data_IF_473685758047
#
_entry.id   IF_473685758047
#
_cell.length_a   1.000
_cell.length_b   1.000
_cell.length_c   1.000
_cell.angle_alpha   90.00
_cell.angle_beta   90.00
_cell.angle_gamma   90.00
#
_symmetry.space_group_name_H-M   'P 1'
#
loop_
_entity.id
_entity.type
_entity.pdbx_description
1 polymer ?
#
# COMPACT_ATOMS: atom_id res chain seq x y z
N UNK A 1 -8.59 17.36 -10.55
CA UNK A 1 -7.73 17.95 -10.01
C UNK A 1 -8.41 19.19 -8.94
N UNK A 2 -9.16 20.35 -9.79
CA UNK A 2 -9.82 21.33 -8.79
C UNK A 2 -10.86 20.78 -7.50
N UNK A 3 -11.77 19.69 -7.45
CA UNK A 3 -12.81 19.39 -6.94
C UNK A 3 -11.74 18.84 -5.75
N UNK A 4 -10.52 17.88 -6.06
CA UNK A 4 -9.82 17.25 -5.27
C UNK A 4 -9.31 18.20 -4.26
N UNK A 5 -8.92 19.24 -4.98
CA UNK A 5 -7.74 20.45 -4.40
C UNK A 5 -8.84 20.92 -3.34
N UNK A 6 -9.68 21.38 -3.86
CA UNK A 6 -10.94 22.32 -2.58
C UNK A 6 -11.23 21.14 -1.76
N UNK A 7 -10.85 19.49 -2.13
CA UNK A 7 -11.54 18.85 -0.64
C UNK A 7 -10.60 19.07 0.06
N UNK A 8 -9.43 18.95 -0.40
CA UNK A 8 -7.96 19.01 0.47
C UNK A 8 -7.68 19.76 1.49
N UNK A 9 -7.91 21.44 0.59
CA UNK A 9 -7.85 22.64 1.80
C UNK A 9 -8.68 22.39 2.62
N UNK A 10 -10.02 21.57 2.38
CA UNK A 10 -10.93 21.65 3.60
C UNK A 10 -10.91 20.49 4.64
N UNK A 11 -10.03 19.35 4.50
CA UNK A 11 -9.20 18.86 5.29
C UNK A 11 -7.67 18.63 6.12
N UNK A 12 -7.04 19.69 5.34
CA UNK A 12 -5.85 20.89 5.87
C UNK A 12 -5.84 20.56 7.35
N UNK A 13 -7.15 21.29 7.79
CA UNK A 13 -6.77 21.43 9.59
C UNK A 13 -7.05 19.96 10.16
N UNK A 14 -7.45 19.18 10.01
CA UNK A 14 -8.05 17.86 10.31
C UNK A 14 -6.43 17.15 10.42
N UNK A 15 -5.13 17.54 10.50
CA UNK A 15 -4.13 16.85 10.74
C UNK A 15 -4.48 14.95 10.45
N UNK A 16 -4.81 14.76 8.57
CA UNK A 16 -5.17 13.92 8.48
C UNK A 16 -3.60 12.78 7.77
N UNK A 17 -3.60 11.79 8.08
CA UNK A 17 -2.36 11.04 7.31
C UNK A 17 -1.65 11.23 5.94
N UNK A 18 -3.25 11.04 4.95
CA UNK A 18 -3.07 11.51 3.60
C UNK A 18 -3.81 11.68 3.14
N UNK A 19 -4.31 12.55 1.74
CA UNK A 19 -5.09 11.85 1.02
C UNK A 19 -5.06 11.28 -0.37
N UNK A 20 -5.66 9.91 -0.43
CA UNK A 20 -5.31 8.79 -0.97
C UNK A 20 -6.06 8.56 -2.34
N UNK A 21 -5.48 8.41 -3.50
CA UNK A 21 -5.88 8.79 -4.96
C UNK A 21 -6.37 9.71 -5.68
N UNK A 22 -6.62 11.17 -5.54
CA UNK A 22 -7.33 11.99 -5.01
C UNK A 22 -8.32 12.59 -6.64
N UNK A 23 -7.70 11.86 -7.54
CA UNK A 23 -8.22 11.87 -9.05
C UNK A 23 -7.61 10.58 -9.37
N UNK A 24 -8.20 10.64 -10.71
CA UNK A 24 -7.86 8.95 -11.27
C UNK A 24 -6.58 8.27 -11.52
N UNK A 25 -6.59 7.45 -10.97
CA UNK A 25 -4.73 7.21 -10.73
C UNK A 25 -4.04 7.29 -12.45
N UNK A 26 -4.47 6.93 -13.33
CA UNK A 26 -4.11 6.87 -14.75
C UNK A 26 -3.84 8.78 -14.83
N UNK A 27 -3.91 9.29 -13.92
CA UNK A 27 -3.91 10.99 -14.41
C UNK A 27 -3.03 11.36 -13.65
N UNK A 28 -1.32 10.76 -13.86
CA UNK A 28 -0.17 11.10 -13.52
C UNK A 28 -0.29 12.73 -13.41
N UNK A 29 -0.76 13.46 -14.18
CA UNK A 29 -0.30 15.01 -14.13
C UNK A 29 -1.38 15.75 -12.80
N UNK A 30 -2.46 14.90 -13.30
CA UNK A 30 -3.57 15.71 -11.93
C UNK A 30 -3.15 15.37 -10.12
N UNK A 31 -2.95 14.02 -10.68
CA UNK A 31 -2.23 13.92 -9.30
C UNK A 31 -0.93 14.78 -8.94
N UNK A 32 -0.06 15.23 -9.35
CA UNK A 32 1.08 16.30 -9.44
C UNK A 32 0.44 17.22 -9.24
N UNK A 33 -0.19 18.07 -9.72
CA UNK A 33 -1.23 19.34 -9.79
C UNK A 33 -2.21 18.81 -8.33
N UNK A 34 -2.81 18.14 -7.79
CA UNK A 34 -3.19 18.11 -6.62
C UNK A 34 -2.30 18.19 -5.50
N UNK A 35 -1.04 17.32 -5.41
CA UNK A 35 0.06 17.07 -4.81
C UNK A 35 0.79 18.66 -4.52
N UNK A 36 1.02 19.19 -5.34
CA UNK A 36 1.72 20.35 -5.53
C UNK A 36 0.76 21.53 -4.73
N UNK A 37 -0.64 21.07 -4.71
CA UNK A 37 -1.66 22.49 -4.48
C UNK A 37 -2.31 22.65 -3.33
N UNK A 38 -1.46 21.26 -2.47
CA UNK A 38 -1.72 21.01 -1.02
C UNK A 38 -0.95 21.34 -0.10
N UNK A 39 -0.59 20.91 1.41
CA UNK A 39 0.37 20.70 2.21
C UNK A 39 -0.11 19.49 2.94
N UNK A 40 -0.91 18.43 2.42
CA UNK A 40 -1.40 17.96 3.07
C UNK A 40 -1.04 16.25 1.45
N UNK A 41 -0.01 14.84 2.81
CA UNK A 41 0.41 14.34 2.18
C UNK A 41 -0.88 13.29 1.12
N UNK A 42 -0.27 13.10 -0.49
CA UNK A 42 -0.89 12.80 -1.45
C UNK A 42 -0.14 11.19 -1.25
N UNK A 43 -1.11 10.02 -1.14
CA UNK A 43 -0.57 8.75 -1.52
C UNK A 43 -1.05 7.78 -2.71
N UNK A 44 -0.55 6.60 -3.23
CA UNK A 44 -1.28 6.10 -4.32
C UNK A 44 -0.42 5.75 -5.27
N UNK A 45 -0.79 4.26 -5.79
CA UNK A 45 0.07 3.68 -6.73
C UNK A 45 -0.59 2.01 -6.08
N UNK A 46 -1.61 1.75 -5.52
CA UNK A 46 -2.46 0.30 -6.00
C UNK A 46 -2.01 0.19 -6.72
N UNK A 47 -2.75 0.56 -7.79
CA UNK A 47 -3.39 0.22 -9.07
C UNK A 47 -2.02 0.24 -10.10
N UNK A 48 -1.11 -0.04 -9.78
CA UNK A 48 0.15 -0.02 -10.84
C UNK A 48 0.35 -2.01 -10.59
N UNK A 49 0.68 -1.96 -11.78
CA UNK A 49 1.15 -3.55 -11.80
C UNK A 49 2.60 -3.93 -11.71
N UNK A 50 4.00 -2.80 -12.08
CA UNK A 50 4.93 -3.19 -12.02
C UNK A 50 5.55 -2.13 -11.40
N UNK A 51 7.13 -2.20 -11.00
CA UNK A 51 7.86 -1.15 -11.41
C UNK A 51 8.12 -0.15 -11.97
N UNK A 52 7.82 -0.23 -13.48
CA UNK A 52 7.87 0.56 -14.29
C UNK A 52 6.77 1.60 -13.74
N UNK A 53 5.31 1.36 -13.41
CA UNK A 53 4.33 2.10 -13.76
C UNK A 53 4.72 2.91 -12.21
N UNK A 54 5.04 2.24 -10.95
CA UNK A 54 5.57 2.94 -10.03
C UNK A 54 6.93 3.94 -10.31
N UNK A 55 7.67 3.73 -11.57
CA UNK A 55 8.89 4.68 -12.01
C UNK A 55 8.07 6.05 -12.25
N UNK A 56 7.11 5.34 -13.23
CA UNK A 56 6.48 6.70 -13.68
C UNK A 56 5.79 7.93 -13.18
N UNK A 57 4.83 7.05 -11.76
CA UNK A 57 4.52 8.05 -10.06
C UNK A 57 5.33 8.68 -10.08
N UNK A 58 6.96 8.01 -9.89
CA UNK A 58 7.60 9.02 -8.98
C UNK A 58 8.23 9.99 -10.22
N UNK A 59 8.73 10.07 -11.42
CA UNK A 59 9.09 10.92 -12.42
C UNK A 59 8.04 12.10 -12.45
N UNK A 60 6.68 11.81 -12.75
CA UNK A 60 5.63 12.04 -12.27
C UNK A 60 5.76 13.15 -11.44
N UNK A 61 6.06 12.89 -10.14
CA UNK A 61 5.81 13.98 -8.91
C UNK A 61 4.79 13.67 -8.61
N UNK A 62 3.78 12.23 -8.64
CA UNK A 62 2.43 12.39 -8.77
C UNK A 62 1.88 12.00 -7.23
N UNK A 63 2.72 11.51 -6.64
CA UNK A 63 2.81 10.92 -5.02
C UNK A 63 3.64 11.51 -3.80
N UNK A 64 3.52 11.64 -2.96
CA UNK A 64 4.49 11.40 -1.65
C UNK A 64 5.18 9.77 -0.85
N UNK A 65 3.78 9.31 -1.18
CA UNK A 65 3.61 8.01 -0.34
C UNK A 65 3.03 6.90 -1.21
N UNK A 66 4.08 6.04 -1.51
CA UNK A 66 3.90 4.72 -2.56
C UNK A 66 3.58 4.06 -2.14
N UNK A 67 1.63 3.11 -2.68
CA UNK A 67 1.39 2.23 -2.06
C UNK A 67 1.23 1.09 -3.03
N UNK A 68 2.52 0.18 -3.16
CA UNK A 68 2.54 -0.90 -3.81
C UNK A 68 1.33 -2.19 -3.26
N UNK A 69 0.13 -2.56 -3.97
CA UNK A 69 -0.59 -3.51 -3.48
C UNK A 69 0.17 -5.05 -4.22
N UNK A 70 0.28 -6.09 -3.45
CA UNK A 70 1.09 -7.35 -3.40
C UNK A 70 0.76 -8.27 -4.43
N UNK A 71 -0.77 -7.87 -4.25
CA UNK A 71 -1.85 -8.60 -5.54
C UNK A 71 -1.62 -8.44 -6.84
N UNK A 72 -1.74 -7.00 -6.72
CA UNK A 72 -1.50 -6.27 -8.30
C UNK A 72 0.57 -6.20 -8.91
N UNK A 73 1.38 -6.34 -8.25
CA UNK A 73 2.34 -5.46 -8.12
C UNK A 73 3.33 -6.41 -9.05
N UNK A 74 2.92 -7.58 -8.92
CA UNK A 74 3.83 -9.15 -9.83
C UNK A 74 4.16 -9.87 -8.53
N UNK A 75 3.78 -9.78 -6.78
CA UNK A 75 4.32 -10.05 -6.54
C UNK A 75 5.43 -9.97 -5.65
N UNK A 76 5.71 -10.94 -4.19
CA UNK A 76 6.73 -10.23 -3.31
C UNK A 76 8.15 -9.79 -3.86
N UNK A 77 8.59 -10.78 -4.92
CA UNK A 77 9.94 -10.38 -5.74
C UNK A 77 9.83 -8.88 -6.25
N UNK A 78 8.69 -8.50 -7.06
CA UNK A 78 8.70 -7.40 -7.90
C UNK A 78 8.19 -6.17 -6.27
N UNK A 79 7.75 -6.60 -5.41
CA UNK A 79 7.37 -5.60 -4.47
C UNK A 79 8.36 -5.33 -3.63
N UNK A 80 9.62 -6.09 -3.71
CA UNK A 80 11.11 -5.51 -3.19
C UNK A 80 11.63 -4.75 -3.89
N UNK A 81 11.69 -5.06 -4.73
CA UNK A 81 12.46 -3.84 -5.87
C UNK A 81 11.37 -2.80 -6.32
N UNK A 82 10.26 -2.79 -5.80
CA UNK A 82 9.46 -1.25 -5.61
C UNK A 82 10.03 -0.30 -4.68
N UNK A 83 9.75 -1.89 -3.49
CA UNK A 83 10.39 -0.81 -2.19
C UNK A 83 12.32 -0.53 -2.45
N UNK A 84 13.13 -0.94 -2.98
CA UNK A 84 13.86 -0.48 -3.52
C UNK A 84 14.24 0.92 -4.27
N UNK A 85 13.38 0.75 -5.43
CA UNK A 85 13.33 1.92 -6.13
C UNK A 85 12.93 2.82 -4.92
N UNK A 86 11.72 2.94 -4.50
CA UNK A 86 10.99 4.35 -3.83
C UNK A 86 12.25 4.63 -2.33
N UNK A 87 12.96 3.70 -2.26
CA UNK A 87 13.88 4.31 -0.99
C UNK A 87 15.28 4.81 -2.15
N UNK A 88 15.58 4.61 -3.07
CA UNK A 88 16.51 5.37 -4.01
C UNK A 88 16.29 7.14 -4.48
N UNK A 89 14.94 7.28 -4.09
CA UNK A 89 14.11 8.59 -4.37
C UNK A 89 13.72 9.05 -2.97
N UNK A 90 14.17 8.68 -2.12
CA UNK A 90 13.58 8.26 -0.48
C UNK A 90 12.23 8.84 -0.84
N UNK A 91 11.13 7.92 -0.92
CA UNK A 91 9.93 8.39 -1.20
C UNK A 91 9.76 6.82 -0.13
N UNK A 92 8.80 6.88 0.97
CA UNK A 92 8.15 5.90 1.84
C UNK A 92 7.09 5.14 1.00
N UNK A 93 7.04 4.08 1.72
CA UNK A 93 6.10 3.14 1.00
C UNK A 93 4.88 2.60 2.08
N UNK A 94 3.63 2.45 1.78
CA UNK A 94 2.62 1.62 2.68
C UNK A 94 2.22 0.44 2.10
N UNK A 95 2.01 -0.62 2.52
CA UNK A 95 1.25 -1.38 2.02
C UNK A 95 -0.38 -1.51 1.53
N UNK A 96 -0.61 -1.63 0.15
CA UNK A 96 -2.48 -2.03 0.55
C UNK A 96 -2.54 -3.06 0.27
N UNK A 97 -3.51 -3.42 1.27
CA UNK A 97 -3.77 -5.05 2.10
C UNK A 97 -3.07 -5.99 1.82
N UNK A 98 -4.18 -6.88 1.80
CA UNK A 98 -2.86 -8.82 2.07
C UNK A 98 -2.06 -8.42 2.88
N UNK A 99 -2.26 -8.11 4.31
CA UNK A 99 -1.68 -7.94 5.10
C UNK A 99 -0.77 -8.68 5.38
N UNK A 100 -1.49 -10.30 4.99
CA UNK A 100 -0.93 -11.44 5.94
C UNK A 100 0.39 -11.86 5.38
N UNK A 101 0.65 -11.51 4.12
CA UNK A 101 2.06 -11.46 3.16
C UNK A 101 2.72 -10.14 2.89
N UNK A 102 1.89 -9.13 2.82
CA UNK A 102 2.85 -7.66 2.72
C UNK A 102 3.60 -7.64 3.93
N UNK A 103 3.23 -8.18 5.11
CA UNK A 103 3.90 -8.36 6.13
C UNK A 103 5.55 -7.94 6.47
N UNK A 104 6.05 -9.35 5.27
CA UNK A 104 7.42 -10.10 5.29
C UNK A 104 8.31 -8.76 4.61
N UNK A 105 7.83 -8.08 3.77
CA UNK A 105 7.73 -6.66 2.93
C UNK A 105 8.08 -5.66 3.85
N UNK A 106 6.57 -5.14 4.51
CA UNK A 106 6.85 -3.91 5.52
C UNK A 106 7.97 -4.03 6.61
N UNK A 107 8.06 -5.07 7.42
CA UNK A 107 8.97 -5.73 8.31
C UNK A 107 10.62 -5.31 7.66
N UNK A 108 10.84 -5.53 6.31
CA UNK A 108 12.44 -5.65 6.02
C UNK A 108 12.83 -4.20 5.13
N UNK A 109 11.75 -3.69 4.61
CA UNK A 109 12.06 -2.63 4.03
C UNK A 109 11.76 -1.54 5.06
N UNK A 110 13.18 -0.61 5.10
CA UNK A 110 13.46 0.51 5.77
C UNK A 110 12.62 1.65 5.66
N UNK A 111 11.97 1.98 4.08
CA UNK A 111 11.33 2.85 4.12
C UNK A 111 9.56 2.37 4.24
N UNK A 112 9.28 1.60 4.66
CA UNK A 112 7.97 1.33 5.19
C UNK A 112 7.56 1.53 6.40
N UNK A 113 6.52 2.63 5.78
CA UNK A 113 6.32 3.31 7.30
C UNK A 113 4.84 3.28 7.65
N UNK A 114 4.15 2.07 6.92
CA UNK A 114 2.97 2.15 7.47
C UNK A 114 2.37 0.39 6.74
N UNK A 115 1.44 0.07 7.17
CA UNK A 115 0.58 -1.45 6.82
C UNK A 115 -0.57 -1.18 6.78
N UNK A 116 -1.28 -0.96 5.99
CA UNK A 116 -3.01 -1.26 5.92
C UNK A 116 -2.92 -2.76 6.03
N UNK A 117 -4.07 -2.40 6.63
CA UNK A 117 -4.58 -3.64 7.29
C UNK A 117 -6.39 -3.85 7.24
N UNK A 118 -6.93 -4.66 6.72
CA UNK A 118 -8.36 -5.24 6.16
C UNK A 118 -7.99 -6.86 6.85
N UNK A 119 -9.24 -7.35 7.49
CA UNK A 119 -9.18 -8.71 8.07
C UNK A 119 -9.83 -9.47 7.11
N UNK A 120 -10.16 -9.59 5.49
CA UNK A 120 -11.31 -9.86 4.67
C UNK A 120 -10.29 -11.28 4.24
N UNK A 121 -9.04 -11.90 4.50
CA UNK A 121 -8.78 -12.70 4.38
C UNK A 121 -8.20 -13.69 5.53
N UNK A 122 -8.30 -13.10 6.92
CA UNK A 122 -7.86 -14.22 8.11
C UNK A 122 -8.73 -15.24 8.62
N UNK A 123 -10.28 -15.36 7.44
CA UNK A 123 -10.85 -16.86 7.59
C UNK A 123 -9.98 -17.70 7.24
N UNK A 124 -9.15 -17.45 6.19
CA UNK A 124 -7.85 -18.33 5.10
C UNK A 124 -6.79 -18.72 5.87
N UNK A 125 -6.89 -18.37 7.27
CA UNK A 125 -5.17 -18.67 7.70
C UNK A 125 -5.42 -19.37 9.30
N UNK A 126 -4.42 -19.93 9.39
CA UNK A 126 -4.49 -20.39 10.39
C UNK A 126 -4.15 -19.95 11.41
N UNK A 127 -3.14 -18.39 11.65
CA UNK A 127 -3.16 -17.38 12.07
C UNK A 127 -3.62 -16.55 12.42
N UNK A 128 -3.51 -15.44 13.53
CA UNK A 128 -4.45 -14.53 13.67
C UNK A 128 -3.55 -13.25 13.52
N UNK A 129 -3.65 -12.23 13.46
CA UNK A 129 -3.20 -10.61 12.56
C UNK A 129 -3.03 -10.62 14.23
N UNK A 130 -1.74 -10.05 14.75
CA UNK A 130 -1.75 -9.49 16.47
C UNK A 130 -1.18 -8.03 16.35
N UNK A 131 -2.59 -7.27 16.51
CA UNK A 131 -2.61 -5.68 16.60
C UNK A 131 -2.51 -4.92 18.22
N UNK A 132 -1.10 -4.68 18.58
CA UNK A 132 -1.15 -4.10 19.91
C UNK A 132 -0.86 -2.65 20.15
N UNK A 133 -1.61 -1.70 20.46
CA UNK A 133 -1.10 -0.25 20.31
C UNK A 133 -1.28 0.18 19.10
N UNK A 134 -2.01 -0.22 18.22
CA UNK A 134 -2.31 0.91 16.87
C UNK A 134 -0.94 -0.26 15.89
N UNK A 135 0.18 -0.95 16.60
CA UNK A 135 0.86 -1.71 15.32
C UNK A 135 0.96 -3.00 14.89
N UNK A 136 1.01 -4.06 14.32
CA UNK A 136 0.98 -4.83 13.76
C UNK A 136 2.22 -5.82 13.98
N UNK A 137 2.38 -6.64 14.92
CA UNK A 137 3.57 -7.52 15.42
C UNK A 137 3.92 -8.50 14.13
N UNK A 138 5.11 -8.08 13.68
CA UNK A 138 5.81 -9.12 12.36
C UNK A 138 6.12 -10.22 13.36
N UNK A 139 5.38 -11.37 12.37
CA UNK A 139 5.43 -12.94 13.23
C UNK A 139 6.89 -13.35 12.95
N UNK A 140 7.53 -13.74 13.60
CA UNK A 140 8.48 -14.47 13.77
C UNK A 140 8.81 -15.79 13.02
N UNK A 141 7.41 -16.64 12.73
CA UNK A 141 7.46 -18.15 12.02
C UNK A 141 7.87 -17.64 10.71
N UNK A 142 8.52 -18.80 9.82
CA UNK A 142 9.35 -19.20 9.10
C UNK A 142 7.85 -18.95 7.74
N UNK A 143 8.62 -17.96 6.66
CA UNK A 143 7.90 -17.82 5.48
C UNK A 143 7.46 -16.72 5.74
N UNK A 144 6.06 -16.05 5.32
CA UNK A 144 5.14 -15.17 5.65
C UNK A 144 4.50 -15.07 6.96
N UNK A 145 5.01 -15.69 7.69
CA UNK A 145 4.03 -16.33 9.29
C UNK A 145 2.94 -16.45 9.33
N UNK A 146 2.44 -16.64 8.01
CA UNK A 146 0.63 -17.04 7.71
C UNK A 146 1.02 -18.53 7.32
N UNK A 147 0.02 -19.46 7.73
CA UNK A 147 -0.47 -20.52 6.96
C UNK A 147 -1.96 -21.12 6.54
N UNK A 148 -2.14 -21.33 5.22
CA UNK A 148 -3.42 -21.60 4.63
C UNK A 148 -4.38 -22.61 5.53
N UNK A 149 -5.45 -22.70 6.31
CA UNK A 149 -6.31 -23.24 6.43
C UNK A 149 -7.06 -23.78 5.42
N UNK A 150 -6.33 -25.49 4.83
CA UNK A 150 -7.11 -26.23 3.72
C UNK A 150 -8.54 -26.10 3.67
N UNK A 151 -9.44 -26.39 4.87
CA UNK A 151 -10.22 -26.81 5.44
C UNK A 151 -11.12 -25.11 4.84
N UNK A 152 -11.03 -24.04 5.47
CA UNK A 152 -11.21 -23.09 4.94
C UNK A 152 -11.24 -22.59 4.06
N UNK A 153 -10.21 -22.65 3.07
CA UNK A 153 -9.81 -22.46 1.73
C UNK A 153 -10.74 -23.58 0.97
N UNK A 154 -10.88 -24.58 0.98
CA UNK A 154 -11.87 -25.91 0.42
C UNK A 154 -13.19 -25.16 0.67
N UNK A 155 -14.08 -24.36 1.85
CA UNK A 155 -14.81 -24.00 2.09
C UNK A 155 -15.59 -22.62 1.34
N UNK A 156 -14.49 -22.02 1.05
CA UNK A 156 -14.85 -20.67 -0.07
C UNK A 156 -14.23 -21.09 -1.26
N UNK A 157 -13.93 -22.21 -1.95
CA UNK A 157 -13.83 -22.35 -3.07
C UNK A 157 -14.91 -22.42 -4.22
N UNK A 158 -14.77 -21.31 -4.92
CA UNK A 158 -15.98 -21.12 -6.16
C UNK A 158 -15.26 -22.39 -7.28
N UNK A 159 -16.32 -23.22 -7.69
CA UNK A 159 -16.47 -23.93 -8.88
C UNK A 159 -15.62 -23.46 -10.07
N UNK A 160 -15.24 -23.62 -10.74
CA UNK A 160 -14.99 -22.59 -12.00
C UNK A 160 -15.73 -23.59 -13.35
#
# INVERSE_FOLDING_TARGET
PKQAIRLGRMLEELDIGWLEEPVSVHDLVGQAEVRNALDLTIASGETEWTRFGIRNTIEARAADVLMPDLQRIGGLTEMRRVAALAEAYSLPISTHIFTEHSLCIAGSAANCISVEHMPWYAPLFREEMKIVDGDIIIPVRPGTGFTFDEAAVTRFAIDH
#
